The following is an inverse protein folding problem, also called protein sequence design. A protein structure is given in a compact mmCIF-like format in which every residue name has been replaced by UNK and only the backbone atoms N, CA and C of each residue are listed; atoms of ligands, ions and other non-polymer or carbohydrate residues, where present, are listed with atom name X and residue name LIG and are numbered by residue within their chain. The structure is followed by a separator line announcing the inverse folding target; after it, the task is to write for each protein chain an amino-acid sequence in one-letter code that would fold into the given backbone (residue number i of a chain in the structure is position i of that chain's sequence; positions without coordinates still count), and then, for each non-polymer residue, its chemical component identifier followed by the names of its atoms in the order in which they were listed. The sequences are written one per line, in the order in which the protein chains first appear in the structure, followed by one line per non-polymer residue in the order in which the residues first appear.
data_IF_449411947738
#
_entry.id   IF_449411947738
#
_cell.length_a   1.000
_cell.length_b   1.000
_cell.length_c   1.000
_cell.angle_alpha   90.00
_cell.angle_beta   90.00
_cell.angle_gamma   90.00
#
_symmetry.space_group_name_H-M   'P 1'
#
loop_
_entity.id
_entity.type
_entity.pdbx_description
1 polymer ?
#
# COMPACT_ATOMS: atom_id res chain seq x y z
N UNK A 1 11.97 -75.23 -47.05
CA UNK A 1 10.97 -75.40 -46.13
C UNK A 1 11.11 -73.91 -45.46
N UNK A 2 10.26 -72.95 -45.21
CA UNK A 2 10.46 -71.73 -44.53
C UNK A 2 9.22 -71.94 -43.47
N UNK A 3 9.44 -71.94 -42.47
CA UNK A 3 8.12 -71.81 -41.28
C UNK A 3 7.96 -70.92 -40.98
N UNK A 4 7.00 -69.91 -41.37
CA UNK A 4 6.62 -68.34 -41.17
C UNK A 4 5.70 -69.00 -39.76
N UNK A 5 6.51 -68.59 -38.82
CA UNK A 5 5.86 -68.36 -37.50
C UNK A 5 4.72 -67.44 -37.32
N UNK A 6 3.46 -67.44 -37.63
CA UNK A 6 2.28 -66.24 -37.60
C UNK A 6 2.34 -65.57 -36.19
N UNK A 7 2.75 -64.34 -36.12
CA UNK A 7 2.51 -63.89 -34.68
C UNK A 7 1.08 -63.75 -34.21
N UNK A 8 1.23 -64.42 -32.78
CA UNK A 8 -0.15 -64.56 -32.15
C UNK A 8 -0.48 -63.45 -31.70
N UNK A 9 -2.00 -62.64 -31.98
CA UNK A 9 -2.16 -61.34 -31.12
C UNK A 9 -2.87 -62.19 -30.41
N UNK A 10 -2.49 -60.96 -28.83
CA UNK A 10 -3.07 -61.49 -27.75
C UNK A 10 -4.22 -60.53 -27.72
N UNK A 11 -5.66 -61.54 -27.37
CA UNK A 11 -6.82 -61.32 -26.94
C UNK A 11 -7.65 -61.16 -25.46
N UNK A 12 -7.93 -60.21 -25.47
CA UNK A 12 -8.95 -60.42 -23.60
C UNK A 12 -10.10 -60.92 -23.98
N UNK A 13 -10.83 -61.63 -22.97
CA UNK A 13 -12.25 -61.71 -22.75
C UNK A 13 -13.02 -60.56 -21.95
N UNK A 14 -13.47 -60.20 -23.20
CA UNK A 14 -14.64 -58.89 -22.36
C UNK A 14 -16.11 -59.15 -22.66
N UNK A 15 -16.82 -58.63 -21.54
CA UNK A 15 -18.35 -59.07 -21.71
C UNK A 15 -19.01 -57.54 -22.64
N UNK A 16 -20.01 -58.53 -23.43
CA UNK A 16 -20.79 -57.39 -24.64
C UNK A 16 -21.99 -56.71 -23.60
N UNK A 17 -22.42 -57.40 -22.78
CA UNK A 17 -23.40 -56.68 -21.64
C UNK A 17 -24.73 -58.10 -22.15
N UNK A 18 -24.46 -58.61 -22.84
CA UNK A 18 -25.41 -59.68 -23.19
C UNK A 18 -24.68 -61.27 -23.28
N UNK A 19 -23.47 -61.16 -23.60
CA UNK A 19 -22.10 -62.79 -23.17
C UNK A 19 -21.04 -62.03 -23.31
N UNK A 20 -20.16 -63.21 -23.93
CA UNK A 20 -18.53 -62.32 -23.41
C UNK A 20 -17.88 -63.20 -24.86
N UNK A 21 -17.04 -61.88 -25.36
CA UNK A 21 -16.06 -62.24 -26.68
C UNK A 21 -15.04 -61.91 -26.31
N UNK A 22 -14.12 -62.40 -27.50
CA UNK A 22 -12.66 -62.21 -27.02
C UNK A 22 -12.70 -61.30 -28.23
N UNK A 23 -11.94 -60.12 -27.26
CA UNK A 23 -11.54 -58.40 -28.20
C UNK A 23 -9.66 -58.08 -28.93
N UNK A 24 -9.51 -57.61 -29.62
CA UNK A 24 -7.87 -57.76 -29.19
C UNK A 24 -7.60 -56.53 -28.46
N UNK A 25 -6.49 -56.87 -27.89
CA UNK A 25 -6.09 -55.99 -26.39
C UNK A 25 -5.62 -54.71 -26.46
N UNK A 26 -5.17 -54.00 -27.62
CA UNK A 26 -5.12 -52.96 -28.01
C UNK A 26 -6.72 -52.07 -28.28
N UNK A 27 -7.67 -53.00 -28.58
CA UNK A 27 -9.41 -52.44 -28.67
C UNK A 27 -10.07 -52.00 -27.80
N UNK A 28 -9.40 -52.86 -26.27
CA UNK A 28 -10.59 -52.81 -25.25
C UNK A 28 -11.47 -51.20 -25.15
N UNK A 29 -12.70 -51.03 -25.27
CA UNK A 29 -13.56 -49.93 -24.84
C UNK A 29 -14.63 -50.92 -23.93
N UNK A 30 -14.81 -49.74 -22.72
CA UNK A 30 -15.43 -50.50 -21.93
C UNK A 30 -16.77 -49.42 -21.77
N UNK A 31 -17.69 -49.91 -22.91
CA UNK A 31 -19.06 -49.08 -23.01
C UNK A 31 -19.35 -48.08 -22.28
N UNK A 32 -20.08 -49.20 -21.17
CA UNK A 32 -20.51 -48.65 -20.22
C UNK A 32 -19.86 -49.50 -18.46
N UNK A 33 -18.73 -48.97 -18.32
CA UNK A 33 -18.48 -48.47 -16.71
C UNK A 33 -19.52 -48.46 -15.33
N UNK A 34 -20.47 -49.10 -14.64
CA UNK A 34 -21.55 -48.22 -13.91
C UNK A 34 -21.24 -47.49 -12.53
N UNK A 35 -19.62 -47.83 -12.19
CA UNK A 35 -18.40 -47.55 -11.60
C UNK A 35 -17.40 -47.85 -12.12
N UNK A 36 -16.12 -46.93 -11.42
CA UNK A 36 -14.80 -47.38 -11.44
C UNK A 36 -14.25 -47.22 -9.83
N UNK A 37 -13.59 -48.48 -9.79
CA UNK A 37 -13.03 -47.97 -8.08
C UNK A 37 -11.97 -47.35 -8.20
N UNK A 38 -12.26 -45.97 -6.95
CA UNK A 38 -11.27 -45.53 -6.54
C UNK A 38 -10.04 -45.88 -4.99
N UNK A 39 -9.24 -45.16 -5.30
CA UNK A 39 -8.47 -45.76 -3.85
C UNK A 39 -7.45 -44.68 -3.23
N UNK A 40 -7.66 -44.50 -1.54
CA UNK A 40 -6.75 -43.38 -1.61
C UNK A 40 -5.53 -43.59 -1.45
N UNK A 41 -4.83 -42.63 -2.06
CA UNK A 41 -3.64 -42.86 -2.12
C UNK A 41 -2.75 -41.48 -1.29
N UNK A 42 -1.87 -41.52 -0.54
CA UNK A 42 -1.30 -40.70 0.30
C UNK A 42 0.62 -40.32 0.41
N UNK A 43 0.78 -41.31 -0.71
CA UNK A 43 2.51 -40.77 -1.03
C UNK A 43 2.53 -39.52 -1.67
N UNK A 44 3.66 -39.55 -0.63
CA UNK A 44 4.25 -38.25 -0.72
C UNK A 44 5.50 -37.82 -2.61
N UNK A 45 4.24 -38.03 -2.94
CA UNK A 45 4.73 -37.92 -4.48
C UNK A 45 3.50 -36.64 -5.15
N UNK A 46 4.30 -35.94 -6.21
CA UNK A 46 3.57 -35.01 -7.16
C UNK A 46 2.26 -36.20 -7.96
N UNK A 47 0.98 -36.44 -8.18
CA UNK A 47 0.09 -37.51 -8.51
C UNK A 47 -0.57 -36.51 -9.61
N UNK A 48 -0.62 -37.00 -10.55
CA UNK A 48 -1.77 -36.43 -11.77
C UNK A 48 -3.09 -35.99 -11.59
N UNK A 49 -3.69 -35.10 -12.07
CA UNK A 49 -5.20 -34.64 -12.26
C UNK A 49 -5.61 -35.08 -13.40
N UNK A 50 -6.66 -35.51 -13.75
CA UNK A 50 -6.73 -35.94 -15.24
C UNK A 50 -7.80 -35.46 -15.47
N UNK A 51 -8.18 -35.43 -16.95
CA UNK A 51 -9.22 -34.77 -17.78
C UNK A 51 -9.91 -35.52 -19.06
N UNK A 52 -10.63 -34.97 -19.45
CA UNK A 52 -11.66 -35.27 -20.57
C UNK A 52 -11.40 -34.51 -21.59
N UNK A 53 -11.30 -34.80 -23.30
CA UNK A 53 -11.64 -33.84 -24.22
C UNK A 53 -12.99 -33.50 -24.69
N UNK A 54 -13.86 -33.83 -24.36
CA UNK A 54 -15.07 -33.91 -24.33
C UNK A 54 -15.93 -34.48 -23.27
N UNK A 55 -17.04 -33.67 -22.79
CA UNK A 55 -18.45 -33.23 -22.14
C UNK A 55 -19.33 -34.41 -21.87
N UNK A 56 -18.82 -34.91 -23.40
CA UNK A 56 -19.91 -36.65 -23.25
C UNK A 56 -19.11 -37.43 -24.16
N UNK A 57 -19.51 -38.55 -24.41
CA UNK A 57 -19.23 -40.11 -24.83
C UNK A 57 -18.05 -40.53 -24.30
N UNK A 58 -17.18 -41.44 -24.88
CA UNK A 58 -16.32 -42.47 -24.14
C UNK A 58 -14.79 -42.10 -24.86
N UNK A 59 -14.76 -40.66 -23.93
CA UNK A 59 -13.30 -40.20 -24.13
C UNK A 59 -12.27 -40.85 -22.94
N UNK A 60 -10.94 -40.72 -23.60
CA UNK A 60 -9.54 -41.41 -23.10
C UNK A 60 -9.74 -40.68 -22.15
N UNK A 61 -9.26 -41.27 -20.61
CA UNK A 61 -8.50 -40.93 -19.85
C UNK A 61 -6.78 -40.18 -20.45
N UNK A 62 -6.81 -38.49 -19.80
CA UNK A 62 -5.61 -37.34 -20.25
C UNK A 62 -5.24 -37.35 -19.14
N UNK A 63 -4.08 -36.95 -19.31
CA UNK A 63 -2.98 -35.97 -17.73
C UNK A 63 -2.00 -34.66 -18.21
N UNK A 64 -1.73 -33.99 -18.15
CA UNK A 64 -0.90 -32.74 -18.29
C UNK A 64 0.65 -33.07 -17.41
N UNK A 65 1.77 -32.82 -17.86
CA UNK A 65 2.91 -32.85 -16.97
C UNK A 65 2.57 -31.98 -15.83
N UNK A 66 1.91 -30.58 -16.30
CA UNK A 66 2.11 -29.36 -14.78
C UNK A 66 0.83 -29.28 -14.52
N UNK A 67 -0.33 -30.09 -14.63
CA UNK A 67 -1.28 -30.46 -13.54
C UNK A 67 -1.10 -31.69 -12.90
N UNK A 68 -0.79 -31.44 -11.78
CA UNK A 68 -0.37 -32.24 -10.51
C UNK A 68 -1.05 -31.97 -8.93
N UNK A 69 -0.98 -33.11 -8.21
CA UNK A 69 -1.66 -32.42 -6.52
C UNK A 69 -0.74 -33.64 -5.93
N UNK A 70 0.21 -32.58 -5.04
CA UNK A 70 0.54 -33.75 -3.81
C UNK A 70 0.03 -34.33 -2.48
N UNK A 71 -0.48 -34.85 -2.39
CA UNK A 71 -1.50 -35.41 -1.14
C UNK A 71 -0.77 -35.39 0.50
N UNK A 72 0.54 -35.36 0.80
CA UNK A 72 0.95 -35.15 1.21
C UNK A 72 1.30 -33.50 2.05
N UNK A 73 1.40 -32.70 1.06
CA UNK A 73 1.53 -31.11 1.22
C UNK A 73 -0.29 -30.43 0.95
N UNK A 74 -1.25 -31.20 0.91
CA UNK A 74 -2.28 -31.14 -0.01
C UNK A 74 -2.19 -29.44 -0.86
N UNK A 75 -1.33 -29.51 -1.95
CA UNK A 75 -0.91 -28.57 -3.05
C UNK A 75 -1.19 -29.05 -4.37
N UNK A 76 -1.45 -28.38 -4.97
CA UNK A 76 -2.48 -28.44 -6.40
C UNK A 76 -1.22 -27.42 -7.38
N UNK A 77 -0.59 -28.18 -8.15
CA UNK A 77 0.00 -27.21 -9.06
C UNK A 77 -0.37 -27.07 -10.47
N UNK A 78 -0.72 -25.88 -11.16
CA UNK A 78 -0.93 -25.54 -12.36
C UNK A 78 -0.27 -24.44 -12.61
N UNK A 79 -0.49 -24.67 -14.09
CA UNK A 79 0.30 -23.21 -15.02
C UNK A 79 -0.72 -22.29 -14.80
N UNK A 80 -1.40 -22.16 -16.06
CA UNK A 80 -2.41 -20.64 -15.39
C UNK A 80 -4.18 -21.18 -15.05
N UNK A 81 -4.73 -20.07 -13.91
CA UNK A 81 -5.85 -21.14 -13.71
C UNK A 81 -6.44 -19.39 -14.69
N UNK A 82 -7.32 -19.61 -15.53
CA UNK A 82 -8.54 -18.39 -15.91
C UNK A 82 -9.63 -18.64 -15.65
N UNK A 83 -10.38 -17.59 -15.39
CA UNK A 83 -11.53 -17.88 -14.70
C UNK A 83 -12.77 -17.82 -16.19
N UNK A 84 -14.08 -17.81 -16.31
CA UNK A 84 -14.54 -17.95 -17.39
C UNK A 84 -15.12 -16.54 -18.39
N UNK A 85 -14.27 -16.09 -17.50
CA UNK A 85 -13.91 -14.58 -18.64
C UNK A 85 -12.70 -14.21 -19.35
N UNK A 86 -11.91 -15.39 -19.02
CA UNK A 86 -10.62 -15.64 -19.92
C UNK A 86 -9.58 -14.33 -19.16
N UNK A 87 -9.65 -14.55 -17.74
CA UNK A 87 -8.88 -13.59 -16.89
C UNK A 87 -7.76 -14.50 -16.64
N UNK A 88 -6.58 -14.35 -16.69
CA UNK A 88 -5.58 -15.62 -15.66
C UNK A 88 -4.72 -14.10 -15.01
N UNK A 89 -4.97 -13.91 -13.77
CA UNK A 89 -3.96 -12.95 -12.73
C UNK A 89 -4.75 -13.03 -11.62
N UNK A 90 -4.52 -12.94 -10.42
CA UNK A 90 -4.93 -12.36 -9.18
C UNK A 90 -4.72 -10.69 -9.34
N UNK A 91 -3.25 -10.31 -9.98
CA UNK A 91 -2.67 -9.06 -10.09
C UNK A 91 -3.15 -8.75 -11.36
N UNK A 92 -3.42 -7.66 -11.93
CA UNK A 92 -3.25 -7.34 -13.59
C UNK A 92 -2.12 -5.80 -13.43
N UNK A 93 -2.08 -5.63 -14.65
CA UNK A 93 -0.26 -4.23 -15.13
C UNK A 93 -0.94 -3.16 -14.82
N UNK A 94 -0.36 -2.57 -13.80
CA UNK A 94 -0.42 -1.31 -13.03
C UNK A 94 -1.01 -1.03 -12.24
N UNK A 95 -1.23 -2.30 -11.30
CA UNK A 95 -1.51 -2.68 -9.56
C UNK A 95 -0.22 -2.35 -8.79
N UNK A 96 -0.27 -1.75 -8.00
CA UNK A 96 0.26 -0.98 -7.31
C UNK A 96 0.53 -1.71 -5.84
N UNK A 97 1.43 -2.37 -5.15
CA UNK A 97 1.45 -3.15 -3.90
C UNK A 97 2.90 -1.98 -2.91
N UNK A 98 2.49 -2.33 -1.89
CA UNK A 98 3.70 -2.38 -0.73
C UNK A 98 4.22 -3.71 -0.66
N UNK A 99 5.74 -3.36 -0.64
CA UNK A 99 6.66 -4.79 -0.61
C UNK A 99 8.08 -4.18 0.36
N UNK A 100 8.12 -5.24 1.16
CA UNK A 100 9.46 -5.08 2.45
C UNK A 100 10.28 -6.09 1.85
N UNK A 101 11.08 -5.44 0.90
CA UNK A 101 12.35 -6.12 0.60
C UNK A 101 13.39 -5.03 -0.12
N UNK A 102 14.48 -5.75 -0.62
CA UNK A 102 15.61 -4.98 -1.27
C UNK A 102 15.51 -4.70 -2.28
N UNK A 103 15.48 -3.31 -2.82
CA UNK A 103 15.16 -2.50 -4.32
C UNK A 103 16.19 -3.57 -5.18
N UNK A 104 17.08 -4.60 -5.31
CA UNK A 104 17.99 -5.42 -6.08
C UNK A 104 17.35 -6.53 -6.49
N UNK A 105 16.50 -6.81 -5.60
CA UNK A 105 16.00 -8.76 -5.58
C UNK A 105 14.01 -8.51 -5.71
N UNK A 106 13.79 -7.30 -6.40
CA UNK A 106 11.99 -7.09 -6.86
C UNK A 106 11.79 -8.44 -7.58
N UNK A 107 10.65 -9.03 -7.40
CA UNK A 107 10.15 -10.30 -7.68
C UNK A 107 9.94 -10.32 -9.22
N UNK A 108 10.46 -11.29 -9.90
CA UNK A 108 10.02 -10.98 -11.14
C UNK A 108 8.65 -11.27 -11.78
N UNK A 109 8.50 -10.26 -12.70
CA UNK A 109 6.99 -9.81 -13.18
C UNK A 109 6.46 -8.41 -12.58
N UNK A 110 7.01 -7.82 -11.48
CA UNK A 110 6.96 -6.41 -11.05
C UNK A 110 8.36 -5.65 -10.96
N UNK A 111 7.95 -4.26 -11.00
CA UNK A 111 9.21 -3.20 -10.99
C UNK A 111 9.20 -2.27 -9.97
N UNK A 112 10.24 -1.32 -9.59
CA UNK A 112 9.92 -0.68 -8.57
C UNK A 112 9.52 0.98 -9.44
N UNK A 113 8.14 1.27 -8.38
CA UNK A 113 8.06 3.13 -9.08
C UNK A 113 8.68 3.82 -8.64
N UNK A 114 9.63 4.23 -9.43
CA UNK A 114 10.65 5.06 -9.59
C UNK A 114 10.52 6.00 -10.21
N UNK A 115 9.44 6.11 -11.84
CA UNK A 115 9.35 6.63 -12.46
C UNK A 115 10.14 5.80 -13.90
N UNK A 116 10.46 5.22 -13.57
CA UNK A 116 10.76 4.19 -14.70
C UNK A 116 9.87 3.04 -15.46
N UNK A 117 10.13 2.50 -16.53
CA UNK A 117 9.01 1.11 -17.24
C UNK A 117 7.80 1.84 -17.31
N UNK A 118 7.42 3.67 -17.07
CA UNK A 118 5.64 3.68 -17.23
C UNK A 118 5.49 4.17 -15.63
N UNK A 119 6.03 3.62 -14.74
CA UNK A 119 5.79 3.60 -13.15
C UNK A 119 5.40 5.51 -12.94
N UNK A 120 4.40 5.26 -12.40
CA UNK A 120 4.55 6.75 -11.09
C UNK A 120 5.81 6.76 -10.39
N UNK A 121 6.58 7.41 -10.05
CA UNK A 121 7.77 8.02 -9.46
C UNK A 121 7.14 8.21 -7.73
N UNK A 122 7.27 7.15 -6.79
CA UNK A 122 6.38 6.74 -5.42
C UNK A 122 7.60 6.88 -4.21
N UNK A 123 8.57 6.93 -4.81
CA UNK A 123 9.67 7.29 -3.50
C UNK A 123 10.23 8.44 -2.66
N UNK A 124 9.81 8.42 -1.38
CA UNK A 124 9.79 9.18 -0.33
C UNK A 124 8.28 10.01 -0.42
N UNK A 125 7.50 8.95 -1.45
CA UNK A 125 5.91 9.98 -0.78
C UNK A 125 4.81 9.00 0.01
N UNK A 126 3.95 9.77 0.65
CA UNK A 126 2.69 9.69 1.27
C UNK A 126 1.63 9.01 -0.20
N UNK A 127 1.04 8.19 -0.01
CA UNK A 127 0.08 8.28 -1.25
C UNK A 127 -1.65 8.49 -0.79
N UNK A 128 -2.20 9.31 -1.39
CA UNK A 128 -3.10 9.64 -1.31
C UNK A 128 -4.34 8.98 -2.69
N UNK A 129 -5.59 8.64 -2.22
CA UNK A 129 -6.57 8.33 -3.20
C UNK A 129 -6.76 10.06 -4.26
N UNK A 130 -6.88 9.19 -5.60
CA UNK A 130 -7.11 9.83 -6.58
C UNK A 130 -8.38 10.48 -6.38
N UNK A 131 -9.42 12.09 -6.99
CA UNK A 131 -10.55 11.92 -6.03
C UNK A 131 -11.08 13.62 -6.80
N UNK A 132 -11.94 13.93 -5.95
CA UNK A 132 -12.31 15.62 -6.12
C UNK A 132 -11.15 16.67 -6.11
N UNK A 133 -10.71 16.21 -5.46
CA UNK A 133 -9.47 17.52 -4.43
C UNK A 133 -8.31 17.18 -5.30
N UNK A 134 -8.09 15.62 -5.83
CA UNK A 134 -6.72 15.15 -6.46
C UNK A 134 -7.01 14.66 -7.54
N UNK A 135 -7.59 15.34 -8.37
CA UNK A 135 -8.60 15.16 -9.74
C UNK A 135 -7.77 14.05 -10.96
N UNK A 136 -6.19 13.70 -10.89
CA UNK A 136 -5.70 12.50 -11.41
C UNK A 136 -4.86 11.92 -10.80
N UNK A 137 -5.07 10.56 -11.20
CA UNK A 137 -3.61 9.72 -10.69
C UNK A 137 -2.74 10.80 -11.21
N UNK A 138 -1.42 10.36 -10.04
CA UNK A 138 -0.09 11.52 -10.33
C UNK A 138 -0.04 12.27 -10.19
N UNK A 139 -1.31 13.15 -9.71
CA UNK A 139 -0.77 14.27 -8.68
C UNK A 139 0.16 14.35 -7.75
N UNK A 140 1.04 15.31 -7.89
CA UNK A 140 2.12 15.34 -6.76
C UNK A 140 2.15 16.66 -5.67
N UNK A 141 2.24 16.61 -4.71
CA UNK A 141 2.52 17.76 -3.56
C UNK A 141 2.83 17.71 -2.13
N UNK A 142 2.39 18.38 -1.41
CA UNK A 142 3.32 18.42 -0.22
C UNK A 142 5.20 19.11 0.21
N UNK A 143 5.19 19.28 1.65
CA UNK A 143 6.26 19.12 1.84
C UNK A 143 6.81 18.50 2.75
N UNK A 144 8.21 17.97 3.24
CA UNK A 144 8.72 17.29 4.54
C UNK A 144 9.27 18.09 5.78
N UNK A 145 9.05 19.85 5.39
CA UNK A 145 9.33 20.40 6.39
C UNK A 145 8.40 21.32 5.87
N UNK A 146 8.14 22.38 6.94
CA UNK A 146 7.58 23.95 7.35
C UNK A 146 8.18 24.31 8.22
N UNK A 147 8.65 26.36 7.23
CA UNK A 147 9.33 26.87 7.34
C UNK A 147 7.77 28.09 7.46
N UNK A 148 8.03 28.32 9.04
CA UNK A 148 7.20 29.58 9.02
C UNK A 148 7.29 31.44 9.08
N UNK A 149 6.46 31.51 7.93
CA UNK A 149 6.53 32.81 7.67
C UNK A 149 6.10 33.58 8.25
N UNK A 150 6.03 35.44 8.20
CA UNK A 150 5.14 36.25 8.94
C UNK A 150 3.98 36.47 8.06
N UNK A 151 3.41 35.46 7.07
CA UNK A 151 2.26 35.43 6.99
C UNK A 151 1.22 33.84 7.68
N UNK A 152 1.98 33.57 8.54
CA UNK A 152 1.49 32.41 9.29
C UNK A 152 1.32 32.12 10.51
N UNK A 153 2.14 33.82 11.06
CA UNK A 153 1.59 34.44 12.27
C UNK A 153 0.28 35.02 12.65
N UNK A 154 -0.30 34.78 13.73
CA UNK A 154 -1.74 35.11 14.01
C UNK A 154 -0.83 37.06 14.42
N UNK A 155 -2.08 38.01 14.54
CA UNK A 155 -2.02 38.90 14.49
C UNK A 155 -1.39 39.17 16.60
N UNK A 156 -0.61 39.77 16.40
CA UNK A 156 -0.28 39.83 17.74
C UNK A 156 -0.25 41.72 18.30
N UNK A 157 -0.01 42.39 19.31
CA UNK A 157 0.07 43.70 19.97
C UNK A 157 0.99 43.49 20.98
N UNK A 158 2.29 44.30 20.87
CA UNK A 158 2.74 44.57 22.61
C UNK A 158 2.35 45.79 23.01
N UNK A 159 2.45 46.06 24.36
CA UNK A 159 2.90 47.43 24.81
C UNK A 159 3.64 47.43 25.61
N UNK A 160 4.68 48.41 25.37
CA UNK A 160 5.71 48.30 25.95
C UNK A 160 5.64 49.63 26.58
N UNK A 161 6.36 50.27 27.81
CA UNK A 161 5.97 51.88 28.86
C UNK A 161 8.15 51.81 28.92
N UNK A 162 8.41 52.71 28.46
CA UNK A 162 10.01 52.90 28.79
C UNK A 162 9.88 54.30 29.24
N UNK A 163 10.56 54.50 30.54
CA UNK A 163 10.63 55.63 31.69
C UNK A 163 12.00 56.27 31.06
N UNK A 164 12.49 57.27 30.08
CA UNK A 164 13.99 57.72 29.85
C UNK A 164 13.88 59.04 30.51
N UNK A 165 13.55 59.20 31.40
CA UNK A 165 14.04 60.59 32.41
C UNK A 165 14.38 60.25 33.78
N UNK A 166 15.39 60.23 34.36
CA UNK A 166 15.96 60.27 35.38
C UNK A 166 15.49 61.44 36.28
N UNK A 167 14.15 61.84 37.07
CA UNK A 167 14.39 63.51 37.58
C UNK A 167 12.62 63.89 37.74
N UNK A 168 12.55 63.42 39.39
CA UNK A 168 11.90 64.26 39.75
C UNK A 168 10.07 64.20 39.67
N UNK A 169 9.53 64.16 40.54
CA UNK A 169 8.21 63.74 41.48
C UNK A 169 7.95 65.45 41.19
N UNK A 170 6.73 65.57 41.23
CA UNK A 170 5.37 66.14 42.09
C UNK A 170 3.92 65.99 41.00
N UNK A 171 3.07 65.45 41.86
CA UNK A 171 1.54 65.23 41.16
C UNK A 171 1.17 65.01 39.99
N UNK A 172 0.06 64.29 39.73
CA UNK A 172 -0.58 63.58 38.48
C UNK A 172 0.81 63.07 37.93
N UNK A 173 0.85 61.66 38.75
CA UNK A 173 2.30 60.69 38.29
C UNK A 173 2.26 59.98 37.21
N UNK A 174 3.71 60.64 36.83
CA UNK A 174 4.56 59.71 35.44
C UNK A 174 5.01 58.31 36.05
N UNK A 175 4.90 57.19 35.47
CA UNK A 175 5.04 55.64 35.54
C UNK A 175 7.01 56.43 35.54
N UNK A 176 7.75 56.09 36.44
CA UNK A 176 9.30 55.76 36.40
C UNK A 176 9.78 54.68 36.86
N UNK A 177 10.78 54.47 36.57
CA UNK A 177 12.18 53.67 36.07
C UNK A 177 12.03 53.19 38.19
N UNK A 178 11.83 53.95 38.91
CA UNK A 178 11.21 53.46 40.85
C UNK A 178 10.14 53.46 41.21
N UNK A 179 9.06 53.35 40.38
CA UNK A 179 7.70 53.09 40.93
C UNK A 179 6.97 52.30 39.77
N UNK A 180 6.27 51.18 40.13
CA UNK A 180 5.35 50.06 39.82
C UNK A 180 3.80 50.64 39.31
N UNK A 181 3.44 50.79 38.33
CA UNK A 181 1.65 50.83 38.58
C UNK A 181 1.38 49.18 39.06
N UNK A 182 1.20 50.06 40.53
CA UNK A 182 0.27 48.87 41.46
C UNK A 182 -1.07 49.45 41.85
N UNK A 183 -2.26 48.08 42.35
CA UNK A 183 -3.08 48.38 42.46
C UNK A 183 -2.95 49.41 43.99
N UNK A 184 -3.57 50.60 43.91
CA UNK A 184 -3.22 51.61 45.22
C UNK A 184 -4.09 50.69 45.96
N UNK A 185 -3.67 50.81 47.56
CA UNK A 185 -4.03 50.62 48.56
C UNK A 185 -4.48 51.94 49.67
N UNK A 186 -4.76 53.29 48.83
CA UNK A 186 -4.84 54.45 49.02
C UNK A 186 -6.32 54.69 50.09
N UNK A 187 -6.98 55.93 50.96
CA UNK A 187 -8.06 56.26 50.92
C UNK A 187 -9.13 56.16 50.34
N UNK A 188 -10.34 55.89 50.46
CA UNK A 188 -11.22 56.13 49.51
C UNK A 188 -11.41 57.55 48.15
N UNK A 189 -11.53 56.92 47.08
CA UNK A 189 -12.44 57.82 45.83
C UNK A 189 -10.48 58.94 45.27
N UNK A 190 -9.85 57.97 44.91
CA UNK A 190 -9.29 58.35 43.72
C UNK A 190 -9.26 57.18 42.69
N UNK A 191 -10.15 57.37 41.51
CA UNK A 191 -9.97 56.41 40.56
C UNK A 191 -8.50 57.06 39.29
N UNK A 192 -7.41 56.20 40.14
CA UNK A 192 -6.23 56.73 39.56
C UNK A 192 -6.27 56.09 37.78
N UNK A 193 -6.68 56.93 37.14
CA UNK A 193 -6.29 56.96 36.00
C UNK A 193 -4.99 57.01 34.97
N UNK A 194 -4.22 55.81 34.92
CA UNK A 194 -3.34 56.51 34.30
C UNK A 194 -3.10 56.95 32.24
N UNK A 195 -2.82 58.02 32.29
CA UNK A 195 -3.17 58.36 31.02
C UNK A 195 -1.79 57.77 30.70
N UNK A 196 -1.78 56.73 29.45
CA UNK A 196 -0.54 56.44 28.88
C UNK A 196 -0.95 57.20 27.17
N UNK A 197 -0.11 58.26 27.51
CA UNK A 197 -0.66 59.05 26.52
C UNK A 197 1.17 59.06 25.46
N UNK A 198 0.72 58.19 23.76
CA UNK A 198 1.96 58.17 22.84
C UNK A 198 1.98 59.60 22.20
N UNK A 199 3.25 60.34 22.36
CA UNK A 199 3.37 61.49 21.16
C UNK A 199 4.07 60.80 20.52
N UNK A 200 3.20 61.26 19.05
CA UNK A 200 3.53 60.94 17.81
C UNK A 200 2.92 59.71 17.14
N UNK A 201 2.99 59.64 15.87
CA UNK A 201 2.78 58.22 14.92
C UNK A 201 4.09 57.78 15.01
N UNK A 202 4.57 56.89 16.29
CA UNK A 202 5.43 56.16 16.63
C UNK A 202 6.72 56.38 16.23
N UNK A 203 7.52 56.16 17.67
CA UNK A 203 9.10 56.40 17.73
C UNK A 203 9.27 55.69 19.25
N UNK A 204 8.91 55.95 20.19
CA UNK A 204 9.21 55.17 21.43
C UNK A 204 8.41 54.29 22.05
N UNK A 205 8.29 52.93 21.11
CA UNK A 205 8.21 51.64 22.07
C UNK A 205 9.34 50.85 21.61
N UNK A 206 10.04 50.89 22.48
CA UNK A 206 11.45 49.46 22.53
C UNK A 206 11.07 48.71 22.07
N UNK A 207 11.63 48.15 20.94
CA UNK A 207 11.86 47.05 19.82
C UNK A 207 11.86 45.64 21.07
N UNK A 208 11.43 44.92 20.74
CA UNK A 208 11.57 43.60 21.57
C UNK A 208 13.18 42.93 20.90
N UNK A 209 13.85 42.01 20.78
CA UNK A 209 14.81 41.26 20.30
C UNK A 209 14.29 40.62 19.24
N UNK A 210 14.81 40.45 18.20
CA UNK A 210 14.19 39.81 17.40
C UNK A 210 14.72 38.14 17.84
N UNK A 211 13.56 37.31 17.80
CA UNK A 211 13.61 35.90 18.73
C UNK A 211 12.49 35.07 17.50
N UNK A 212 13.43 33.73 17.40
CA UNK A 212 13.09 32.34 16.55
C UNK A 212 14.09 32.46 15.27
N UNK A 213 14.22 31.07 15.41
CA UNK A 213 15.49 30.41 14.53
C UNK A 213 15.01 30.68 13.41
N UNK A 214 13.76 30.40 12.69
CA UNK A 214 13.98 30.00 11.10
C UNK A 214 13.97 28.89 11.30
N UNK A 215 13.94 27.99 11.95
CA UNK A 215 14.68 26.33 11.81
C UNK A 215 13.36 25.94 11.27
N UNK A 216 13.26 24.97 10.38
CA UNK A 216 12.01 24.06 9.52
C UNK A 216 11.47 23.51 10.61
N UNK A 217 10.27 22.81 10.76
CA UNK A 217 9.46 22.15 11.21
C UNK A 217 9.49 20.50 10.69
N UNK A 218 9.39 19.79 11.01
CA UNK A 218 9.45 18.18 10.70
C UNK A 218 7.86 18.11 10.06
N UNK A 219 7.79 17.99 9.11
CA UNK A 219 5.88 17.66 8.76
C UNK A 219 5.79 16.63 8.66
N UNK A 220 6.09 14.81 9.03
CA UNK A 220 6.12 14.02 8.92
C UNK A 220 5.16 13.19 10.22
N UNK A 221 4.55 12.72 9.93
CA UNK A 221 4.54 11.62 10.80
C UNK A 221 5.66 10.43 11.02
N UNK A 222 5.16 9.66 12.01
CA UNK A 222 6.37 8.68 12.51
C UNK A 222 5.93 7.74 11.60
N UNK A 223 6.67 6.92 10.60
CA UNK A 223 6.96 6.24 9.76
C UNK A 223 7.74 4.58 9.88
N UNK A 224 7.12 4.01 8.99
CA UNK A 224 8.33 2.91 8.20
C UNK A 224 8.04 2.80 6.52
N UNK A 225 9.40 2.68 6.09
CA UNK A 225 9.11 2.78 4.43
C UNK A 225 9.53 1.38 4.37
N UNK A 226 8.51 1.27 3.10
CA UNK A 226 8.55 -0.05 2.36
C UNK A 226 8.44 0.82 1.27
N UNK A 227 8.84 -0.51 -0.08
CA UNK A 227 8.81 -0.07 -1.75
C UNK A 227 7.25 -0.26 -1.99
N UNK A 228 7.19 0.63 -3.01
CA UNK A 228 6.20 0.65 -3.76
C UNK A 228 6.41 0.06 -4.91
N UNK A 229 5.70 -1.37 -5.69
CA UNK A 229 6.37 -1.83 -6.73
C UNK A 229 5.22 -2.31 -7.67
N UNK A 230 5.31 -1.97 -9.02
CA UNK A 230 4.05 -2.05 -10.26
C UNK A 230 4.44 -3.34 -10.73
N UNK A 231 3.00 -3.73 -10.35
CA UNK A 231 2.87 -5.30 -11.59
C UNK A 231 3.45 -5.01 -13.15
N UNK A 232 4.17 -5.26 -13.90
CA UNK A 232 4.24 -5.38 -15.50
C UNK A 232 3.63 -6.18 -16.19
#
# INVERSE_FOLDING_TARGET
MLIQILAQQVKYFSSTGNGVDWIDADTTSVANSVNVGVNLDSTDADQFVSFFGANSGNNPNRVDNDFTYNPSTNTLKVGNIIDSSGNASAFVTGMIILWYGDTSNIPGGWVLCDGNNSTPDLRDRFVIGAGNNFSAAGNTGGNNSLTLSEANLPSHRHFVVSNSLGGQNRTNSNVSANNQVRKGTGAGNLYESYNLASTGSDAAAGRSSAVGSGTPIDNKPLYHALCYIMKT
#
